data_IF_300044882451
#
_entry.id   IF_300044882451
#
_cell.length_a   1.000
_cell.length_b   1.000
_cell.length_c   1.000
_cell.angle_alpha   90.00
_cell.angle_beta   90.00
_cell.angle_gamma   90.00
#
_symmetry.space_group_name_H-M   'P 1'
#
loop_
_entity.id
_entity.type
_entity.pdbx_description
1 polymer ?
#
# COMPACT_ATOMS: atom_id res chain seq x y z
N UNK A 1 21.94 1.17 0.94
CA UNK A 1 22.12 -0.24 2.32
C UNK A 1 22.08 0.65 3.43
N UNK A 2 23.11 1.52 3.73
CA UNK A 2 23.49 2.22 4.94
C UNK A 2 22.64 3.26 5.36
N UNK A 3 22.06 3.96 4.86
CA UNK A 3 20.70 4.80 4.71
C UNK A 3 19.33 4.47 5.33
N UNK A 4 19.18 3.30 4.46
CA UNK A 4 18.07 2.16 4.16
C UNK A 4 17.88 1.60 5.65
N UNK A 5 19.05 1.16 6.24
CA UNK A 5 19.07 1.04 7.85
C UNK A 5 19.02 2.35 8.71
N UNK A 6 19.25 3.19 8.72
CA UNK A 6 19.14 4.30 8.99
C UNK A 6 17.43 4.60 9.31
N UNK A 7 17.00 4.41 8.08
CA UNK A 7 15.38 4.68 8.43
C UNK A 7 14.57 3.61 9.34
N UNK A 8 14.97 2.23 9.45
CA UNK A 8 14.12 1.12 10.27
C UNK A 8 14.54 1.37 11.65
N UNK A 9 15.58 1.90 11.89
CA UNK A 9 16.25 1.71 13.18
C UNK A 9 15.92 3.41 14.14
N UNK A 10 16.29 4.10 13.31
CA UNK A 10 16.06 5.50 14.26
C UNK A 10 14.64 5.71 14.12
N UNK A 11 14.09 6.09 13.23
CA UNK A 11 12.39 6.61 13.24
C UNK A 11 11.17 5.35 12.97
N UNK A 12 11.50 4.05 13.47
CA UNK A 12 10.25 3.56 13.72
C UNK A 12 10.79 2.64 14.49
N UNK A 13 11.61 2.43 14.99
CA UNK A 13 11.84 1.88 16.35
C UNK A 13 11.48 0.16 16.21
N UNK A 14 12.04 -0.26 14.66
CA UNK A 14 11.72 -1.37 14.02
C UNK A 14 12.98 -2.39 14.57
N UNK A 15 12.63 -3.69 15.05
CA UNK A 15 13.97 -4.65 15.58
C UNK A 15 14.61 -5.29 14.03
N UNK A 16 15.84 -4.86 13.89
CA UNK A 16 16.83 -5.05 12.45
C UNK A 16 17.25 -6.56 12.53
N UNK A 17 16.95 -7.05 11.69
CA UNK A 17 17.24 -8.86 11.24
C UNK A 17 18.77 -8.73 11.30
N UNK A 18 19.56 -10.12 12.10
CA UNK A 18 20.76 -10.21 11.47
C UNK A 18 21.06 -11.01 10.36
N UNK A 19 19.96 -11.53 9.60
CA UNK A 19 20.60 -11.87 8.26
C UNK A 19 19.00 -11.67 7.68
N UNK A 20 19.12 -11.36 6.03
CA UNK A 20 17.84 -10.81 5.57
C UNK A 20 18.34 -11.59 4.18
N UNK A 21 17.06 -12.05 3.36
CA UNK A 21 17.37 -13.33 2.49
C UNK A 21 16.43 -12.90 1.08
N UNK A 22 16.71 -12.38 -0.30
CA UNK A 22 16.01 -12.12 -1.18
C UNK A 22 15.51 -13.58 -2.05
N UNK A 23 14.16 -13.75 -2.07
CA UNK A 23 13.52 -14.93 -2.74
C UNK A 23 12.69 -14.29 -4.11
N UNK A 24 12.71 -15.45 -4.64
CA UNK A 24 11.86 -14.87 -5.82
C UNK A 24 10.81 -15.24 -6.09
N UNK A 25 9.59 -14.13 -6.27
CA UNK A 25 8.55 -13.93 -6.60
C UNK A 25 8.18 -13.82 -7.73
N UNK A 26 7.80 -14.66 -8.90
CA UNK A 26 6.55 -15.09 -9.85
C UNK A 26 6.05 -14.16 -10.15
N UNK A 27 6.58 -13.31 -11.37
CA UNK A 27 5.47 -12.27 -12.10
C UNK A 27 5.64 -11.46 -13.46
N UNK A 28 4.82 -13.48 -14.04
CA UNK A 28 4.46 -13.03 -16.06
C UNK A 28 3.92 -11.71 -16.18
N UNK A 29 4.56 -10.89 -16.51
CA UNK A 29 4.16 -9.48 -17.07
C UNK A 29 4.69 -8.89 -17.90
N UNK A 30 4.07 -7.64 -18.62
CA UNK A 30 5.30 -7.41 -19.62
C UNK A 30 6.18 -6.42 -19.00
N UNK A 31 6.06 -5.89 -17.99
CA UNK A 31 6.77 -4.85 -17.00
C UNK A 31 7.72 -5.22 -16.21
N UNK A 32 8.22 -6.81 -16.27
CA UNK A 32 8.53 -7.64 -15.54
C UNK A 32 9.46 -8.23 -16.42
N UNK A 33 10.28 -8.12 -17.26
CA UNK A 33 11.26 -8.63 -18.12
C UNK A 33 11.33 -9.83 -18.18
N UNK A 34 12.28 -10.62 -16.75
CA UNK A 34 12.77 -11.31 -16.28
C UNK A 34 12.24 -12.44 -15.71
N UNK A 35 10.69 -11.72 -15.63
CA UNK A 35 9.54 -12.51 -15.30
C UNK A 35 9.81 -13.43 -13.80
N UNK A 36 10.36 -12.49 -12.93
CA UNK A 36 9.95 -12.67 -11.60
C UNK A 36 10.81 -11.01 -10.79
N UNK A 37 10.69 -11.31 -9.64
CA UNK A 37 10.79 -10.04 -8.71
C UNK A 37 11.29 -10.26 -7.49
N UNK A 38 12.44 -9.58 -7.16
CA UNK A 38 13.08 -10.15 -5.77
C UNK A 38 13.00 -9.34 -4.80
N UNK A 39 12.22 -9.98 -3.83
CA UNK A 39 11.87 -9.68 -2.67
C UNK A 39 12.03 -10.20 -1.52
N UNK A 40 12.68 -9.24 -0.44
CA UNK A 40 12.89 -9.90 1.02
C UNK A 40 11.55 -10.08 1.80
N UNK A 41 10.24 -10.10 1.36
CA UNK A 41 9.27 -10.52 2.02
C UNK A 41 8.87 -11.57 3.11
N UNK A 42 10.12 -12.53 2.96
CA UNK A 42 9.87 -14.15 4.41
C UNK A 42 10.67 -13.45 5.11
N UNK A 43 12.02 -13.22 5.03
CA UNK A 43 13.24 -12.53 5.80
C UNK A 43 13.20 -11.18 5.60
N UNK A 44 12.30 -10.45 6.10
CA UNK A 44 12.43 -8.76 6.01
C UNK A 44 13.82 -8.24 6.81
N UNK A 45 14.27 -7.15 6.09
CA UNK A 45 15.62 -6.63 6.98
C UNK A 45 14.95 -5.58 8.21
N UNK A 46 13.93 -5.54 8.41
CA UNK A 46 13.12 -4.76 9.77
C UNK A 46 11.64 -5.50 9.61
N UNK A 47 11.42 -5.62 11.65
CA UNK A 47 10.40 -6.05 11.64
C UNK A 47 9.76 -5.38 12.96
N UNK A 48 8.38 -5.63 13.34
CA UNK A 48 8.26 -5.68 14.60
C UNK A 48 8.33 -3.82 15.08
N UNK A 49 7.95 -3.10 14.39
CA UNK A 49 8.21 -1.68 14.65
C UNK A 49 6.80 -0.64 14.98
N UNK A 50 7.11 0.46 15.00
CA UNK A 50 6.09 1.32 15.45
C UNK A 50 6.33 2.98 14.86
N UNK A 51 5.10 3.87 14.52
CA UNK A 51 5.29 4.98 13.97
C UNK A 51 4.29 5.55 14.91
N UNK A 52 4.93 6.46 15.88
CA UNK A 52 3.92 7.44 16.84
C UNK A 52 3.35 8.56 15.51
N UNK A 53 2.11 9.23 15.87
CA UNK A 53 2.11 10.26 14.68
C UNK A 53 0.88 10.95 15.76
N UNK A 54 0.44 12.28 15.25
CA UNK A 54 0.07 13.50 15.62
C UNK A 54 -1.41 13.88 14.56
N UNK A 55 -2.72 13.51 15.11
CA UNK A 55 -3.92 13.98 14.38
C UNK A 55 -3.78 15.87 14.68
N UNK A 56 -5.08 16.10 13.78
CA UNK A 56 -4.77 17.33 13.37
C UNK A 56 -5.52 18.17 14.77
N UNK A 57 -6.09 17.09 15.71
CA UNK A 57 -6.53 17.63 16.51
C UNK A 57 -5.37 17.48 18.09
N UNK A 58 -4.23 16.84 17.58
CA UNK A 58 -3.58 16.80 18.60
C UNK A 58 -3.31 14.99 19.73
N UNK A 59 -4.51 14.86 18.77
CA UNK A 59 -4.28 13.41 19.05
C UNK A 59 -3.05 12.40 18.70
N UNK A 60 -2.38 11.71 19.77
CA UNK A 60 -1.39 10.79 19.43
C UNK A 60 -1.78 9.56 19.35
N UNK A 61 -1.44 8.75 18.09
CA UNK A 61 -1.89 7.51 17.55
C UNK A 61 -0.81 6.80 17.29
N UNK A 62 -0.71 5.33 17.78
CA UNK A 62 0.59 4.93 17.51
C UNK A 62 0.29 3.34 16.23
N UNK A 63 1.04 3.38 14.80
CA UNK A 63 1.26 2.48 13.53
C UNK A 63 1.82 1.53 14.09
N UNK A 64 1.55 0.24 14.09
CA UNK A 64 3.03 -0.83 14.51
C UNK A 64 2.97 -1.45 12.66
N UNK A 65 4.17 -1.49 13.42
CA UNK A 65 4.91 -1.55 11.79
C UNK A 65 5.18 -3.13 11.95
N UNK A 66 4.74 -4.07 10.61
CA UNK A 66 4.93 -5.56 10.97
C UNK A 66 6.18 -5.69 10.20
N UNK A 67 6.38 -5.44 9.12
CA UNK A 67 8.16 -5.42 8.62
C UNK A 67 8.11 -4.01 7.19
N UNK A 68 9.58 -3.95 7.18
CA UNK A 68 9.95 -3.33 6.41
C UNK A 68 11.46 -4.18 5.39
N UNK A 69 11.12 -4.51 3.97
CA UNK A 69 11.17 -5.18 3.11
C UNK A 69 11.69 -4.72 2.23
N UNK A 70 12.80 -4.79 1.47
CA UNK A 70 13.19 -4.64 -0.22
C UNK A 70 12.83 -5.40 -1.07
N UNK A 71 12.48 -5.08 -2.30
CA UNK A 71 11.90 -5.41 -3.57
C UNK A 71 13.05 -4.43 -4.59
N UNK A 72 12.67 -5.32 -5.94
CA UNK A 72 12.96 -4.38 -7.24
C UNK A 72 11.39 -3.53 -7.65
N UNK A 73 11.70 -2.51 -8.52
CA UNK A 73 10.60 -2.00 -8.69
C UNK A 73 10.36 -2.80 -10.42
N UNK A 74 9.22 -2.63 -10.96
CA UNK A 74 8.91 -3.45 -12.03
C UNK A 74 9.14 -1.71 -13.38
N UNK A 75 8.86 -2.26 -14.50
CA UNK A 75 8.70 -0.98 -15.63
C UNK A 75 7.27 -0.44 -15.15
N UNK A 76 6.99 0.89 -16.42
CA UNK A 76 5.96 1.33 -16.16
C UNK A 76 5.05 0.76 -17.93
N UNK A 77 3.74 0.48 -17.63
CA UNK A 77 2.79 0.07 -18.58
C UNK A 77 2.29 1.74 -18.84
N UNK A 78 1.91 1.88 -20.15
CA UNK A 78 1.21 2.86 -20.32
C UNK A 78 0.24 2.46 -21.44
N UNK A 79 -1.03 2.33 -21.29
CA UNK A 79 -2.07 2.18 -22.22
C UNK A 79 -2.29 3.28 -23.45
N UNK A 80 -2.45 3.09 -24.40
CA UNK A 80 -2.87 4.04 -25.24
C UNK A 80 -4.29 3.30 -25.59
N UNK A 81 -5.57 4.67 -26.13
CA UNK A 81 -6.59 4.52 -26.46
C UNK A 81 -7.53 3.97 -25.81
N UNK A 82 -7.20 4.32 -24.10
CA UNK A 82 -8.51 3.72 -23.56
C UNK A 82 -8.26 5.06 -22.71
N UNK A 83 -9.98 5.50 -22.70
CA UNK A 83 -10.69 6.79 -21.68
C UNK A 83 -10.43 6.58 -19.98
N UNK A 84 -9.93 5.16 -19.73
CA UNK A 84 -9.83 4.66 -18.19
C UNK A 84 -8.66 4.68 -17.65
N UNK A 85 -7.57 4.59 -18.79
CA UNK A 85 -6.00 4.28 -18.89
C UNK A 85 -6.01 2.87 -18.34
N UNK A 86 -6.90 2.18 -18.24
CA UNK A 86 -6.43 0.54 -18.54
C UNK A 86 -6.28 -0.23 -19.61
N UNK A 87 -5.92 -1.37 -19.73
CA UNK A 87 -5.48 -2.32 -20.59
C UNK A 87 -6.99 -2.59 -21.41
N UNK A 88 -8.08 -2.47 -21.03
CA UNK A 88 -9.43 -2.74 -21.06
C UNK A 88 -9.76 -1.51 -22.42
N UNK A 89 -9.99 -1.72 -23.50
CA UNK A 89 -10.23 -0.81 -24.94
C UNK A 89 -8.97 -0.13 -24.97
N UNK A 90 -7.87 -0.30 -24.70
CA UNK A 90 -6.58 -0.37 -25.11
C UNK A 90 -6.36 -0.77 -26.78
N UNK A 91 -5.71 0.02 -27.37
CA UNK A 91 -5.09 -0.28 -28.62
C UNK A 91 -3.68 -0.91 -28.64
N UNK A 92 -3.18 -0.35 -27.46
CA UNK A 92 -1.68 -0.71 -27.31
C UNK A 92 -1.26 -0.55 -26.04
N UNK A 93 -0.01 -0.91 -25.92
CA UNK A 93 0.44 -0.94 -24.58
C UNK A 93 2.10 -0.18 -24.94
N UNK A 94 2.32 0.72 -24.15
CA UNK A 94 4.12 0.97 -24.11
C UNK A 94 4.41 0.97 -23.26
N UNK A 95 5.43 0.01 -23.11
CA UNK A 95 6.07 -0.74 -21.93
C UNK A 95 8.28 0.23 -21.42
N UNK A 96 7.77 1.05 -20.36
CA UNK A 96 8.89 2.00 -20.03
C UNK A 96 9.89 1.17 -19.36
N UNK A 97 11.18 0.55 -19.39
CA UNK A 97 11.43 -0.51 -18.51
C UNK A 97 12.96 0.85 -17.44
N UNK A 98 12.59 1.93 -18.02
CA UNK A 98 13.38 2.70 -17.24
C UNK A 98 13.76 2.66 -15.50
N UNK A 99 12.64 2.05 -14.85
CA UNK A 99 12.54 2.09 -13.68
C UNK A 99 12.68 0.88 -12.89
N UNK A 100 12.71 0.29 -14.22
CA UNK A 100 12.49 -1.51 -13.90
C UNK A 100 14.01 -2.18 -13.30
N UNK A 101 14.02 -2.71 -12.05
CA UNK A 101 15.31 -3.22 -11.57
C UNK A 101 15.61 -1.96 -10.13
N UNK A 102 15.05 -0.65 -10.33
CA UNK A 102 15.33 0.30 -9.18
C UNK A 102 14.86 -0.38 -7.71
N UNK A 103 15.59 -0.14 -6.52
CA UNK A 103 15.54 -0.85 -5.31
C UNK A 103 14.40 0.16 -4.90
N UNK A 104 13.16 -1.20 -4.72
CA UNK A 104 12.00 -0.57 -3.63
C UNK A 104 12.10 -1.01 -2.13
N UNK A 105 11.07 -0.04 -1.63
CA UNK A 105 11.13 -0.54 -0.22
C UNK A 105 9.41 -0.62 0.04
N UNK A 106 8.93 -1.59 0.80
CA UNK A 106 7.62 -2.06 1.11
C UNK A 106 7.99 -1.94 2.20
N UNK A 107 6.85 -1.12 3.12
CA UNK A 107 6.50 -1.07 4.60
C UNK A 107 5.00 -2.07 4.86
N UNK A 108 4.86 -2.41 5.62
CA UNK A 108 3.72 -3.08 5.78
C UNK A 108 3.56 -2.99 7.69
N UNK A 109 1.93 -2.11 7.63
CA UNK A 109 1.30 -2.00 9.05
C UNK A 109 1.23 -3.16 9.24
N UNK A 110 0.95 -3.22 10.69
CA UNK A 110 -0.28 -4.63 11.31
C UNK A 110 -1.66 -3.62 11.11
N UNK A 111 -2.35 -4.51 11.49
CA UNK A 111 -3.95 -3.75 11.51
C UNK A 111 -3.91 -2.56 12.28
N UNK A 112 -4.33 -1.59 12.12
CA UNK A 112 -4.51 -0.61 12.88
C UNK A 112 -6.01 -0.61 13.44
N UNK A 113 -6.35 -1.33 14.63
CA UNK A 113 -7.13 -1.74 15.30
C UNK A 113 -7.61 -0.32 16.47
N UNK A 114 -8.98 -0.37 16.28
CA UNK A 114 -9.79 0.57 17.49
C UNK A 114 -10.04 1.98 16.82
N UNK A 115 -9.45 2.20 15.62
CA UNK A 115 -9.42 3.74 15.45
C UNK A 115 -10.83 4.10 15.17
N UNK A 116 -11.88 3.39 15.11
CA UNK A 116 -12.97 2.86 14.35
C UNK A 116 -13.45 4.53 13.31
N UNK A 117 -14.15 5.00 13.34
CA UNK A 117 -14.39 6.43 12.52
C UNK A 117 -13.18 7.23 11.90
N UNK A 118 -12.19 7.30 12.97
CA UNK A 118 -10.87 8.15 12.58
C UNK A 118 -9.69 7.29 11.75
N UNK A 119 -10.18 5.85 11.20
CA UNK A 119 -9.20 5.03 11.21
C UNK A 119 -8.39 5.89 9.72
N UNK A 120 -9.60 6.74 8.69
CA UNK A 120 -8.95 7.63 7.87
C UNK A 120 -8.09 8.72 7.96
N UNK A 121 -8.53 9.45 9.06
CA UNK A 121 -7.60 10.18 9.38
C UNK A 121 -6.02 10.02 10.18
N UNK A 122 -5.71 8.29 10.97
CA UNK A 122 -4.93 7.67 11.50
C UNK A 122 -4.20 7.56 9.70
N UNK A 123 -4.75 7.00 8.84
CA UNK A 123 -4.02 6.33 7.93
C UNK A 123 -3.12 7.53 6.52
N UNK A 124 -3.88 8.63 6.88
CA UNK A 124 -2.75 10.21 5.96
C UNK A 124 -1.94 10.49 7.10
N UNK A 125 -2.59 10.78 8.32
CA UNK A 125 -1.23 10.69 9.09
C UNK A 125 -0.04 10.20 9.32
N UNK A 126 -0.02 8.66 9.13
CA UNK A 126 0.26 8.01 8.95
C UNK A 126 1.60 7.90 7.95
N UNK A 127 0.77 7.87 6.64
CA UNK A 127 1.88 8.01 5.56
C UNK A 127 2.25 9.34 4.90
N UNK A 128 1.52 10.24 5.83
CA UNK A 128 2.39 11.74 5.67
C UNK A 128 3.89 11.59 6.93
N UNK A 129 3.70 11.38 7.74
CA UNK A 129 4.86 10.86 8.55
C UNK A 129 5.83 10.21 7.96
N UNK A 130 5.37 9.13 7.09
CA UNK A 130 6.50 8.58 6.54
C UNK A 130 7.30 9.34 5.52
N UNK A 131 5.81 10.01 4.38
CA UNK A 131 6.51 10.57 3.68
C UNK A 131 7.59 11.43 4.09
N UNK A 132 7.82 11.91 5.06
CA UNK A 132 8.25 13.43 5.87
C UNK A 132 9.96 12.56 6.10
N UNK A 133 9.57 11.37 6.60
CA UNK A 133 10.96 10.44 7.21
C UNK A 133 11.85 10.46 6.22
N UNK A 134 11.10 9.27 4.64
CA UNK A 134 11.74 9.13 3.34
C UNK A 134 12.56 10.20 3.10
N UNK A 135 11.09 11.30 2.94
CA UNK A 135 12.63 13.30 2.65
C UNK A 135 13.88 13.22 3.70
N UNK A 136 13.61 13.41 4.66
CA UNK A 136 14.31 13.94 5.22
C UNK A 136 16.09 12.96 5.68
N UNK A 137 15.51 11.93 5.41
CA UNK A 137 16.66 10.76 5.45
C UNK A 137 17.25 10.94 3.84
N UNK A 138 16.58 11.76 2.66
CA UNK A 138 17.29 11.32 1.31
C UNK A 138 16.94 10.35 0.92
N UNK A 139 16.13 9.46 1.03
CA UNK A 139 15.71 8.12 0.44
C UNK A 139 15.14 7.98 -0.64
N UNK A 140 13.98 8.97 -0.83
CA UNK A 140 13.34 9.39 -1.72
C UNK A 140 12.88 10.83 -1.88
N UNK A 141 12.02 11.31 -2.91
CA UNK A 141 11.77 12.19 -3.05
C UNK A 141 10.12 12.25 -2.37
N UNK A 142 9.72 11.44 -2.17
CA UNK A 142 8.16 10.43 -1.74
C UNK A 142 7.46 11.57 -2.66
N UNK A 143 7.66 11.40 -4.04
CA UNK A 143 6.37 12.26 -5.10
C UNK A 143 5.31 10.82 -4.92
N UNK A 144 3.79 11.02 -4.60
CA UNK A 144 2.98 10.24 -4.51
C UNK A 144 2.35 10.03 -6.32
N UNK A 145 1.69 11.39 -6.29
CA UNK A 145 1.99 11.84 -8.08
C UNK A 145 2.59 11.70 -8.93
N UNK A 146 4.23 11.37 -9.36
CA UNK A 146 4.77 10.52 -9.78
C UNK A 146 5.14 9.25 -9.56
N UNK A 147 4.94 8.71 -8.78
CA UNK A 147 4.99 7.22 -8.42
C UNK A 147 6.26 6.91 -7.78
N UNK A 148 6.72 7.44 -7.16
CA UNK A 148 7.96 7.35 -6.16
C UNK A 148 7.80 6.83 -4.53
N UNK A 149 6.55 7.23 -4.80
CA UNK A 149 5.77 6.85 -3.10
C UNK A 149 4.76 6.67 -3.69
N UNK A 150 4.23 5.14 -3.35
CA UNK A 150 2.68 4.61 -3.68
C UNK A 150 2.12 4.08 -2.05
N UNK A 151 0.65 4.10 -2.11
CA UNK A 151 -0.20 3.59 -0.95
C UNK A 151 -1.01 2.40 -1.86
N UNK A 152 -0.80 1.50 -0.72
CA UNK A 152 -1.85 0.54 -0.93
C UNK A 152 -2.44 0.80 0.34
N UNK A 153 -4.35 0.85 0.72
CA UNK A 153 -4.99 0.97 1.96
C UNK A 153 -5.60 -0.43 1.48
N UNK A 154 -5.66 -1.13 2.94
CA UNK A 154 -6.43 -2.41 3.08
C UNK A 154 -7.42 -2.29 4.47
N UNK A 155 -8.88 -2.68 4.05
CA UNK A 155 -9.91 -2.11 4.99
C UNK A 155 -10.61 -3.31 5.13
N UNK A 156 -11.02 -3.89 6.11
CA UNK A 156 -12.23 -4.25 6.63
C UNK A 156 -12.69 -3.90 7.64
N UNK A 157 -13.98 -4.47 8.30
CA UNK A 157 -15.23 -3.98 8.70
C UNK A 157 -15.56 -5.21 9.61
N UNK A 158 -15.65 -4.97 11.05
CA UNK A 158 -16.57 -5.84 11.83
C UNK A 158 -17.35 -5.26 12.73
N UNK A 159 -18.43 -6.64 13.18
CA UNK A 159 -19.21 -5.55 14.42
C UNK A 159 -18.05 -5.53 15.57
N UNK A 160 -18.75 -4.30 16.32
CA UNK A 160 -18.63 -3.86 18.21
C UNK A 160 -18.52 -5.50 18.67
N UNK A 161 -17.21 -5.62 19.16
CA UNK A 161 -17.12 -6.78 20.02
C UNK A 161 -17.26 -8.15 19.19
N UNK A 162 -16.91 -8.13 18.18
CA UNK A 162 -16.58 -9.49 17.40
C UNK A 162 -14.60 -9.25 17.40
N UNK A 163 -14.18 -10.40 17.54
CA UNK A 163 -12.36 -10.51 17.82
C UNK A 163 -11.78 -11.07 15.99
N UNK A 164 -12.57 -11.55 15.34
CA UNK A 164 -12.04 -12.19 14.37
C UNK A 164 -12.74 -10.62 13.02
N UNK A 165 -11.41 -10.65 12.34
CA UNK A 165 -11.59 -9.25 11.31
C UNK A 165 -12.61 -9.64 10.15
N UNK A 166 -13.46 -9.16 9.92
CA UNK A 166 -13.61 -9.18 8.69
C UNK A 166 -13.15 -9.06 7.42
N UNK A 167 -14.11 -9.77 6.11
CA UNK A 167 -13.12 -9.78 4.70
C UNK A 167 -12.45 -8.22 4.16
N UNK A 168 -11.47 -8.51 3.88
CA UNK A 168 -10.38 -7.33 3.84
C UNK A 168 -10.67 -6.99 2.33
N UNK A 169 -10.77 -6.16 1.86
CA UNK A 169 -10.40 -4.97 0.48
C UNK A 169 -9.38 -4.44 0.32
N UNK A 170 -8.31 -4.65 -0.45
CA UNK A 170 -7.32 -4.00 -1.01
C UNK A 170 -7.18 -2.44 -2.05
N UNK A 171 -7.15 -1.37 -1.50
CA UNK A 171 -7.51 -0.11 -2.71
C UNK A 171 -6.17 0.30 -2.82
N UNK A 172 -6.12 0.36 -4.20
CA UNK A 172 -5.07 1.13 -5.17
C UNK A 172 -4.58 2.10 -5.72
N UNK A 173 -4.06 2.95 -6.65
CA UNK A 173 -4.07 4.11 -7.21
C UNK A 173 -4.77 5.59 -6.59
N UNK A 174 -3.64 5.82 -5.01
CA UNK A 174 -4.04 6.16 -3.79
C UNK A 174 -2.59 7.17 -4.27
N UNK A 175 -2.92 8.58 -4.73
CA UNK A 175 -1.88 9.69 -5.20
C UNK A 175 -2.16 10.90 -4.43
N UNK A 176 -2.32 10.87 -3.28
CA UNK A 176 -2.48 12.04 -2.44
C UNK A 176 -2.60 11.48 -1.17
N UNK A 177 -2.24 12.27 -0.12
CA UNK A 177 -2.24 12.08 1.14
C UNK A 177 -3.76 12.63 1.50
N UNK A 178 -4.83 13.35 0.91
CA UNK A 178 -5.98 13.47 1.23
C UNK A 178 -6.65 12.45 0.57
N UNK A 179 -6.58 11.85 -0.64
CA UNK A 179 -6.77 10.02 -1.72
C UNK A 179 -6.54 8.92 -0.47
N UNK A 180 -5.71 9.42 0.23
CA UNK A 180 -5.39 8.26 1.38
C UNK A 180 -6.75 8.27 2.21
N UNK A 181 -6.86 9.24 3.01
CA UNK A 181 -8.20 9.35 3.99
C UNK A 181 -9.55 9.58 3.21
N UNK A 182 -9.41 9.73 2.00
CA UNK A 182 -11.09 9.39 1.02
C UNK A 182 -11.23 7.96 0.75
N UNK A 183 -10.15 7.18 0.23
CA UNK A 183 -10.08 5.68 -0.02
C UNK A 183 -10.38 5.09 1.04
N UNK A 184 -10.11 5.05 2.10
CA UNK A 184 -10.41 4.69 3.48
C UNK A 184 -12.04 4.98 4.18
N UNK A 185 -12.61 5.98 4.16
CA UNK A 185 -13.70 6.48 4.25
C UNK A 185 -14.05 5.89 3.33
N UNK A 186 -14.44 5.89 2.39
CA UNK A 186 -14.90 5.56 1.21
C UNK A 186 -15.39 3.78 1.42
N UNK A 187 -14.40 3.25 1.62
CA UNK A 187 -13.80 1.67 1.80
C UNK A 187 -14.95 1.51 2.97
N UNK A 188 -14.95 2.55 3.87
CA UNK A 188 -15.71 1.86 4.91
C UNK A 188 -17.03 1.97 5.22
N UNK A 189 -17.09 3.68 4.39
CA UNK A 189 -18.83 3.19 3.92
C UNK A 189 -19.05 2.69 3.11
N UNK A 190 -18.51 1.84 2.45
CA UNK A 190 -18.97 0.80 1.36
C UNK A 190 -19.30 -0.51 2.14
N UNK A 191 -18.21 -0.95 2.32
CA UNK A 191 -18.55 -1.75 3.36
C UNK A 191 -19.87 -2.41 4.47
N UNK A 192 -19.19 -1.24 5.31
CA UNK A 192 -20.97 -1.11 6.43
C UNK A 192 -22.08 -0.88 5.47
N UNK A 193 -22.17 -0.53 4.50
CA UNK A 193 -23.58 -0.38 3.45
C UNK A 193 -24.08 -2.09 3.04
N UNK A 194 -23.08 -2.40 2.37
CA UNK A 194 -23.47 -4.25 1.96
C UNK A 194 -23.41 -5.00 3.20
N UNK A 195 -22.63 -4.97 4.71
CA UNK A 195 -22.81 -5.68 5.60
C UNK A 195 -24.43 -5.20 6.38
N UNK A 196 -25.02 -3.56 6.31
CA UNK A 196 -25.84 -3.56 6.78
C UNK A 196 -27.38 -4.20 5.94
N UNK A 197 -26.91 -4.22 4.84
CA UNK A 197 -28.30 -5.03 3.67
C UNK A 197 -28.41 -6.27 3.85
N UNK A 198 -27.39 -6.70 5.02
CA UNK A 198 -27.28 -8.41 5.19
C UNK A 198 -26.53 -9.34 3.62
N UNK A 199 -25.86 -8.27 3.07
CA UNK A 199 -24.60 -8.92 2.14
C UNK A 199 -23.34 -9.50 2.85
N UNK A 200 -22.32 -9.94 1.90
CA UNK A 200 -21.11 -10.00 2.28
C UNK A 200 -20.02 -9.14 1.28
N UNK A 201 -19.22 -8.99 1.90
CA UNK A 201 -17.85 -8.25 1.56
C UNK A 201 -16.99 -9.43 0.76
N UNK A 202 -16.53 -9.34 -0.37
CA UNK A 202 -16.05 -10.09 -1.34
C UNK A 202 -14.31 -9.47 -0.91
N UNK A 203 -13.97 -10.63 -0.66
CA UNK A 203 -11.93 -10.00 -1.47
C UNK A 203 -11.63 -9.68 -2.58
N UNK A 204 -11.24 -8.45 -2.29
CA UNK A 204 -11.18 -7.66 -3.86
C UNK A 204 -9.93 -7.07 -3.82
N UNK A 205 -9.49 -6.86 -5.23
CA UNK A 205 -8.72 -5.62 -5.27
C UNK A 205 -9.77 -4.53 -6.03
N UNK A 206 -9.64 -3.21 -5.32
CA UNK A 206 -10.31 -1.80 -5.81
C UNK A 206 -9.05 -0.73 -6.41
N UNK A 207 -9.87 0.26 -7.25
CA UNK A 207 -9.06 1.33 -7.43
C UNK A 207 -9.51 2.55 -7.22
N UNK A 208 -8.99 3.45 -6.51
CA UNK A 208 -9.73 4.83 -6.35
C UNK A 208 -9.82 5.63 -7.40
N UNK A 209 -10.86 6.42 -7.29
CA UNK A 209 -11.29 7.45 -8.39
C UNK A 209 -11.16 8.86 -7.87
N UNK A 210 -9.90 9.64 -8.52
CA UNK A 210 -9.76 11.09 -8.34
C UNK A 210 -10.74 11.68 -8.14
N UNK A 211 -11.58 11.27 -9.34
CA UNK A 211 -12.44 12.30 -9.73
C UNK A 211 -13.64 12.78 -9.01
N UNK A 212 -14.02 11.22 -8.21
CA UNK A 212 -15.80 11.39 -7.50
C UNK A 212 -14.94 10.96 -6.28
N UNK A 213 -13.94 10.45 -5.76
CA UNK A 213 -13.43 10.20 -4.23
C UNK A 213 -14.07 8.29 -4.02
N UNK A 214 -14.45 7.93 -4.80
CA UNK A 214 -15.15 6.68 -5.12
C UNK A 214 -14.27 5.58 -5.34
N UNK A 215 -14.36 4.19 -5.13
CA UNK A 215 -13.64 2.93 -5.47
C UNK A 215 -14.44 2.31 -6.48
N UNK A 216 -13.72 2.02 -7.41
CA UNK A 216 -14.34 0.89 -8.65
C UNK A 216 -13.50 -0.83 -8.38
N UNK A 217 -13.98 -1.65 -8.45
CA UNK A 217 -13.81 -3.37 -8.61
C UNK A 217 -12.59 -3.01 -9.42
N UNK A 218 -11.36 -3.84 -8.99
CA UNK A 218 -10.30 -4.22 -9.91
C UNK A 218 -10.27 -5.47 -10.70
N UNK A 219 -9.57 -5.87 -11.20
CA UNK A 219 -9.37 -7.47 -11.78
C UNK A 219 -9.59 -8.02 -10.68
N UNK A 220 -10.01 -9.61 -10.20
CA UNK A 220 -9.65 -10.29 -9.70
C UNK A 220 -8.12 -11.12 -9.79
N UNK A 221 -7.49 -11.07 -8.58
CA UNK A 221 -6.02 -11.53 -8.74
C UNK A 221 -6.44 -12.83 -9.16
N UNK A 222 -5.61 -13.31 -10.08
CA UNK A 222 -5.47 -14.95 -10.67
C UNK A 222 -4.96 -14.91 -9.38
N UNK A 223 -5.17 -16.07 -8.67
CA UNK A 223 -4.16 -17.18 -7.41
C UNK A 223 -2.61 -17.76 -8.53
N UNK A 224 -1.84 -17.20 -8.35
CA UNK A 224 -0.62 -17.70 -8.45
C UNK A 224 -0.71 -18.57 -8.14
N UNK A 225 -0.55 -19.87 -9.55
CA UNK A 225 -0.19 -20.63 -8.97
C UNK A 225 1.08 -21.00 -8.71
N UNK A 226 0.99 -21.76 -7.52
CA UNK A 226 2.70 -22.65 -7.08
C UNK A 226 2.93 -23.02 -8.34
#
# INVERSE_FOLDING_TARGET
YRRQRQMCIRDRNCKIAESSRFARKNYFYPDQPKNYQISQYDEPIAYDGYLDVVLEDGTEWRVEIERAHMEEDTGKLTHLGSASGRITGATASLVDCNRAGIPLIEIVTKPIIGAGERAPEVAKAYVGALRELVKALGVSDARMDQGSMRCDANVSLRPVGQEEFGTRTETKNINSLKSVEQAVRYEMQRQAAVLQDGGEVVQETRHYQEKDGSTSKGRPKEEASD
#
